data_IF_601673039407
#
_entry.id   IF_601673039407
#
_cell.length_a   1.000
_cell.length_b   1.000
_cell.length_c   1.000
_cell.angle_alpha   90.00
_cell.angle_beta   90.00
_cell.angle_gamma   90.00
#
_symmetry.space_group_name_H-M   'P 1'
#
loop_
_entity.id
_entity.type
_entity.pdbx_description
1 polymer ?
#
# COMPACT_ATOMS: atom_id res chain seq x y z
N UNK A 1 -23.26 4.91 27.71
CA UNK A 1 -24.40 4.03 27.08
C UNK A 1 -24.98 4.81 26.35
N UNK A 2 -25.39 5.87 27.34
CA UNK A 2 -26.61 6.52 26.46
C UNK A 2 -26.19 7.47 25.42
N UNK A 3 -25.15 8.11 25.34
CA UNK A 3 -24.58 8.39 23.84
C UNK A 3 -24.36 7.47 22.85
N UNK A 4 -23.73 5.90 22.99
CA UNK A 4 -23.89 5.88 22.11
C UNK A 4 -24.96 5.44 21.05
N UNK A 5 -26.30 4.70 22.19
CA UNK A 5 -27.51 4.44 21.40
C UNK A 5 -28.05 5.86 20.72
N UNK A 6 -27.47 7.38 21.34
CA UNK A 6 -28.07 8.03 20.47
C UNK A 6 -27.51 8.58 19.54
N UNK A 7 -26.04 7.92 19.14
CA UNK A 7 -25.44 8.23 17.99
C UNK A 7 -26.25 7.33 17.03
N UNK A 8 -26.14 5.34 17.48
CA UNK A 8 -26.60 4.55 16.95
C UNK A 8 -27.93 4.94 15.76
N UNK A 9 -28.60 5.58 16.95
CA UNK A 9 -30.37 6.34 15.98
C UNK A 9 -30.25 7.11 15.44
N UNK A 10 -28.93 8.16 14.97
CA UNK A 10 -28.94 9.06 13.66
C UNK A 10 -28.38 8.24 12.92
N UNK A 11 -27.11 7.51 13.51
CA UNK A 11 -26.34 6.91 12.05
C UNK A 11 -27.70 5.76 11.38
N UNK A 12 -28.66 5.25 11.89
CA UNK A 12 -29.74 4.37 11.32
C UNK A 12 -30.69 5.16 9.95
N UNK A 13 -30.93 6.66 10.71
CA UNK A 13 -32.16 7.91 9.96
C UNK A 13 -31.04 7.86 8.71
N UNK A 14 -29.18 8.12 8.69
CA UNK A 14 -28.96 8.67 7.52
C UNK A 14 -28.51 7.27 6.94
N UNK A 15 -28.36 6.23 7.23
CA UNK A 15 -28.28 4.96 6.63
C UNK A 15 -29.50 4.39 5.48
N UNK A 16 -30.85 4.87 6.08
CA UNK A 16 -31.89 4.30 5.52
C UNK A 16 -32.18 5.02 4.66
N UNK A 17 -31.90 6.23 4.14
CA UNK A 17 -32.28 6.65 2.72
C UNK A 17 -30.77 6.40 1.85
N UNK A 18 -29.91 5.85 2.44
CA UNK A 18 -28.34 6.07 1.39
C UNK A 18 -29.01 4.01 0.53
N UNK A 19 -28.66 3.13 1.46
CA UNK A 19 -29.24 1.96 0.92
C UNK A 19 -30.26 1.19 1.84
N UNK A 20 -31.14 1.64 2.66
CA UNK A 20 -32.23 0.73 3.61
C UNK A 20 -31.48 -0.67 4.05
N UNK A 21 -31.06 -1.22 4.10
CA UNK A 21 -30.95 -2.39 4.56
C UNK A 21 -29.24 -2.93 4.06
N UNK A 22 -27.99 -2.18 4.54
CA UNK A 22 -26.43 -3.16 4.19
C UNK A 22 -26.90 -4.31 3.81
N UNK A 23 -25.81 -5.20 2.98
CA UNK A 23 -25.79 -6.58 3.52
C UNK A 23 -24.98 -7.37 4.96
N UNK A 24 -25.13 -7.97 5.26
CA UNK A 24 -24.93 -8.14 6.65
C UNK A 24 -23.60 -9.16 7.01
N UNK A 25 -23.46 -9.89 6.38
CA UNK A 25 -22.37 -10.78 5.95
C UNK A 25 -21.07 -10.42 6.23
N UNK A 26 -20.38 -9.24 5.54
CA UNK A 26 -19.00 -9.07 5.65
C UNK A 26 -19.16 -8.40 7.38
N UNK A 27 -20.23 -7.77 7.74
CA UNK A 27 -19.89 -7.29 9.05
C UNK A 27 -19.94 -8.20 10.34
N UNK A 28 -20.74 -8.92 9.80
CA UNK A 28 -20.80 -10.14 11.02
C UNK A 28 -19.16 -10.43 11.10
N UNK A 29 -18.33 -10.99 9.56
CA UNK A 29 -16.99 -11.61 9.69
C UNK A 29 -16.13 -10.35 10.86
N UNK A 30 -16.37 -9.12 10.17
CA UNK A 30 -15.92 -7.89 11.16
C UNK A 30 -15.79 -8.12 12.44
N UNK A 31 -17.63 -8.30 13.23
CA UNK A 31 -18.10 -8.19 14.30
C UNK A 31 -17.16 -9.50 15.25
N UNK A 32 -17.17 -10.98 14.57
CA UNK A 32 -16.20 -12.07 14.84
C UNK A 32 -15.13 -11.65 15.24
N UNK A 33 -14.29 -11.38 14.14
CA UNK A 33 -12.83 -11.03 14.55
C UNK A 33 -12.45 -9.73 15.31
N UNK A 34 -13.23 -9.05 15.30
CA UNK A 34 -12.91 -7.93 16.63
C UNK A 34 -13.40 -8.04 18.08
N UNK A 35 -14.79 -8.85 18.13
CA UNK A 35 -15.05 -9.26 19.54
C UNK A 35 -14.33 -10.55 20.34
N UNK A 36 -13.99 -11.45 19.59
CA UNK A 36 -12.96 -12.70 20.14
C UNK A 36 -11.39 -12.20 20.31
N UNK A 37 -11.04 -12.24 21.50
CA UNK A 37 -10.04 -12.08 21.98
C UNK A 37 -8.46 -12.64 21.38
N UNK A 38 -9.13 -14.01 20.86
CA UNK A 38 -7.94 -14.76 20.12
C UNK A 38 -7.53 -14.38 18.61
N UNK A 39 -9.06 -14.09 17.92
CA UNK A 39 -8.78 -13.71 16.98
C UNK A 39 -8.71 -12.01 16.77
N UNK A 40 -9.03 -11.22 17.68
CA UNK A 40 -8.98 -9.92 17.68
C UNK A 40 -6.67 -9.79 17.76
N UNK A 41 -6.27 -10.80 18.88
CA UNK A 41 -4.79 -10.98 18.81
C UNK A 41 -3.87 -10.97 17.92
N UNK A 42 -4.74 -12.47 16.56
CA UNK A 42 -4.15 -12.99 16.27
C UNK A 42 -4.09 -11.86 14.44
N UNK A 43 -5.21 -10.75 14.73
CA UNK A 43 -5.81 -10.00 13.41
C UNK A 43 -4.97 -8.29 13.45
N UNK A 44 -4.22 -8.43 14.72
CA UNK A 44 -3.54 -7.77 15.13
C UNK A 44 -2.07 -7.86 14.90
N UNK A 45 -1.50 -9.11 15.37
CA UNK A 45 -0.35 -9.67 14.64
C UNK A 45 0.05 -9.58 12.99
N UNK A 46 -1.27 -10.16 12.10
CA UNK A 46 -1.28 -10.15 10.79
C UNK A 46 -1.66 -9.08 9.98
N UNK A 47 -1.71 -7.69 10.81
CA UNK A 47 -2.06 -6.46 10.20
C UNK A 47 -0.71 -5.57 10.13
N UNK A 48 0.10 -6.15 11.49
CA UNK A 48 1.39 -5.71 11.86
C UNK A 48 2.83 -6.11 11.06
N UNK A 49 2.36 -7.60 10.57
CA UNK A 49 3.41 -8.35 9.75
C UNK A 49 2.95 -8.01 8.20
N UNK A 50 1.50 -7.81 8.02
CA UNK A 50 1.70 -6.71 6.33
C UNK A 50 2.25 -5.38 6.07
N UNK A 51 2.04 -4.05 7.28
CA UNK A 51 2.86 -3.56 7.97
C UNK A 51 4.01 -3.27 7.19
N UNK A 52 4.72 -4.20 8.16
CA UNK A 52 6.09 -4.56 8.64
C UNK A 52 6.73 -4.57 6.92
N UNK A 53 6.18 -5.89 6.21
CA UNK A 53 6.77 -6.19 5.02
C UNK A 53 6.40 -4.78 4.08
N UNK A 54 5.67 -3.87 4.04
CA UNK A 54 5.44 -2.74 3.03
C UNK A 54 6.73 -2.21 3.19
N UNK A 55 7.14 -1.72 5.00
CA UNK A 55 7.97 -0.68 4.73
C UNK A 55 8.91 -1.35 4.71
N UNK A 56 9.36 -2.24 4.92
CA UNK A 56 10.92 -3.33 4.73
C UNK A 56 11.20 -3.33 3.46
N UNK A 57 10.22 -3.38 2.13
CA UNK A 57 10.09 -3.74 0.61
C UNK A 57 10.52 -1.68 0.16
N UNK A 58 9.73 -1.04 0.96
CA UNK A 58 10.46 0.25 0.61
C UNK A 58 11.97 0.97 0.93
N UNK A 59 12.20 0.52 2.28
CA UNK A 59 13.60 0.70 2.72
C UNK A 59 14.61 -0.08 2.05
N UNK A 60 14.29 -1.48 1.78
CA UNK A 60 15.15 -2.17 0.45
C UNK A 60 15.10 -1.72 -0.91
N UNK A 61 14.00 -1.50 -1.25
CA UNK A 61 14.01 -0.65 -2.79
C UNK A 61 15.50 0.38 -2.43
N UNK A 62 15.08 1.31 -1.49
CA UNK A 62 15.70 2.92 -1.47
C UNK A 62 17.43 2.39 -1.60
N UNK A 63 17.40 1.08 -0.47
CA UNK A 63 18.75 0.55 -0.19
C UNK A 63 19.72 0.47 -1.56
N UNK A 64 18.92 -0.48 -2.61
CA UNK A 64 19.27 -1.00 -3.40
C UNK A 64 19.47 0.10 -4.56
N UNK A 65 18.92 1.34 -4.78
CA UNK A 65 19.10 2.24 -5.73
C UNK A 65 20.06 3.21 -5.09
N UNK A 66 20.84 3.05 -4.17
CA UNK A 66 21.79 4.43 -3.22
C UNK A 66 22.91 3.14 -3.41
N UNK A 67 23.04 2.20 -2.88
CA UNK A 67 24.18 1.25 -2.29
C UNK A 67 24.52 0.26 -3.67
N UNK A 68 23.75 -0.58 -4.05
CA UNK A 68 24.10 -0.93 -5.38
C UNK A 68 24.24 -0.50 -6.79
N UNK A 69 23.39 0.41 -6.82
CA UNK A 69 22.84 0.89 -8.57
C UNK A 69 23.96 2.69 -8.31
N UNK A 70 24.26 3.10 -6.91
CA UNK A 70 24.70 4.29 -7.16
C UNK A 70 24.10 5.30 -7.67
N UNK A 71 22.56 5.67 -7.51
CA UNK A 71 21.50 6.66 -7.77
C UNK A 71 21.99 7.44 -7.20
N UNK A 72 22.21 8.88 -8.37
CA UNK A 72 22.16 10.40 -7.90
C UNK A 72 20.88 11.04 -7.47
N UNK A 73 19.29 10.20 -8.26
CA UNK A 73 18.36 10.83 -7.72
C UNK A 73 17.92 10.56 -6.30
N UNK A 74 16.96 11.49 -6.11
CA UNK A 74 16.59 11.21 -4.41
C UNK A 74 15.50 10.53 -4.31
N UNK A 75 15.89 9.50 -3.93
CA UNK A 75 14.67 8.30 -3.56
C UNK A 75 14.57 8.52 -2.23
N UNK A 76 14.44 9.46 -1.19
CA UNK A 76 14.00 9.64 0.92
C UNK A 76 12.41 9.84 0.48
N UNK A 77 12.33 10.00 -0.90
CA UNK A 77 10.25 9.89 -0.72
C UNK A 77 9.53 8.83 -0.50
N UNK A 78 10.87 7.49 -1.04
CA UNK A 78 10.02 6.08 -0.97
C UNK A 78 9.51 5.82 0.36
N UNK A 79 10.27 6.02 1.28
CA UNK A 79 10.95 5.91 2.44
C UNK A 79 9.56 6.97 3.22
N UNK A 80 9.79 7.84 2.66
CA UNK A 80 8.64 9.12 3.85
C UNK A 80 7.05 9.25 3.07
N UNK A 81 6.70 8.34 1.94
CA UNK A 81 5.11 8.07 1.92
C UNK A 81 4.79 6.68 3.03
N UNK A 82 3.75 6.91 2.94
CA UNK A 82 3.05 5.69 3.89
C UNK A 82 1.70 4.99 2.36
N UNK A 83 1.53 3.93 3.47
CA UNK A 83 0.12 3.09 2.79
C UNK A 83 0.82 1.75 2.10
N UNK A 84 0.35 1.83 1.17
CA UNK A 84 0.40 0.74 0.01
C UNK A 84 0.94 0.79 -1.24
N UNK A 85 0.62 2.06 -2.11
CA UNK A 85 1.00 2.75 -3.12
C UNK A 85 2.59 3.64 -3.10
N UNK A 86 3.13 3.85 -3.71
CA UNK A 86 4.03 5.44 -3.54
C UNK A 86 4.48 5.63 -5.32
N UNK A 87 4.13 7.03 -5.21
CA UNK A 87 4.96 7.79 -6.35
C UNK A 87 6.42 7.87 -6.40
N UNK A 88 7.05 7.25 -7.97
CA UNK A 88 8.44 7.28 -7.51
C UNK A 88 8.64 8.36 -8.32
N UNK A 89 8.34 9.48 -8.79
CA UNK A 89 8.51 10.76 -9.19
C UNK A 89 9.22 10.04 -10.38
N UNK A 90 8.95 9.89 -11.65
CA UNK A 90 9.50 9.52 -13.20
C UNK A 90 8.23 10.04 -13.61
N UNK A 91 8.92 10.51 -15.05
CA UNK A 91 8.41 11.24 -16.26
C UNK A 91 7.58 10.12 -17.15
N UNK A 92 6.90 10.65 -17.65
CA UNK A 92 5.49 9.36 -18.32
C UNK A 92 6.81 8.69 -19.77
N UNK A 93 7.69 9.78 -19.60
CA UNK A 93 8.84 8.94 -21.01
C UNK A 93 9.36 7.90 -19.83
N UNK A 94 10.03 7.92 -19.27
CA UNK A 94 10.58 6.79 -18.20
C UNK A 94 9.54 5.65 -17.92
N UNK A 95 8.63 6.18 -17.41
CA UNK A 95 7.37 4.91 -17.40
C UNK A 95 7.20 4.56 -18.51
N UNK A 96 6.88 4.94 -19.65
CA UNK A 96 7.10 4.18 -21.49
C UNK A 96 8.25 3.44 -21.79
N UNK A 97 9.74 3.67 -21.02
CA UNK A 97 10.83 2.60 -20.76
C UNK A 97 10.73 2.09 -20.35
N UNK A 98 10.36 2.35 -18.86
CA UNK A 98 9.50 1.03 -17.78
C UNK A 98 8.99 -0.53 -17.92
N UNK A 99 7.63 0.24 -18.65
CA UNK A 99 6.65 -0.85 -19.44
C UNK A 99 7.35 -1.23 -20.70
N UNK A 100 7.91 -0.53 -22.02
CA UNK A 100 8.38 -1.48 -22.80
C UNK A 100 9.68 -1.95 -22.97
N UNK A 101 10.52 -1.54 -22.32
CA UNK A 101 11.99 -2.42 -22.49
C UNK A 101 12.89 -2.77 -20.64
N UNK A 102 11.78 -2.76 -19.62
CA UNK A 102 12.21 -2.93 -18.18
C UNK A 102 10.75 -4.35 -17.92
N UNK A 103 9.95 -4.03 -18.84
CA UNK A 103 8.57 -4.67 -18.60
C UNK A 103 8.04 -4.60 -17.04
N UNK A 104 8.51 -3.59 -16.42
CA UNK A 104 7.55 -3.19 -15.09
C UNK A 104 6.49 -2.12 -15.48
N UNK A 105 5.76 -2.70 -15.03
CA UNK A 105 3.90 -2.02 -15.35
C UNK A 105 3.59 -1.22 -14.01
N UNK A 106 3.12 -0.33 -13.99
CA UNK A 106 2.92 0.95 -13.47
C UNK A 106 2.10 2.11 -13.63
N UNK A 107 1.59 2.92 -13.29
CA UNK A 107 0.52 4.05 -13.64
C UNK A 107 1.56 4.93 -14.47
N UNK A 108 0.53 5.60 -15.24
CA UNK A 108 1.43 6.55 -16.23
C UNK A 108 2.40 7.90 -15.45
N UNK A 109 1.28 8.50 -14.26
CA UNK A 109 1.83 9.16 -13.24
C UNK A 109 2.93 8.57 -12.22
N UNK A 110 3.61 7.55 -12.63
CA UNK A 110 4.56 6.79 -11.77
C UNK A 110 4.12 6.02 -10.63
N UNK A 111 2.66 5.99 -9.87
CA UNK A 111 2.42 5.20 -8.84
C UNK A 111 2.50 3.62 -9.32
N UNK A 112 3.04 3.21 -7.78
CA UNK A 112 3.21 1.78 -7.78
C UNK A 112 2.64 1.12 -6.25
N UNK A 113 2.43 -0.20 -6.43
CA UNK A 113 1.57 -0.93 -5.53
C UNK A 113 3.09 -1.47 -4.97
N UNK A 114 3.58 -1.12 -3.74
CA UNK A 114 4.39 -1.64 -3.02
C UNK A 114 3.54 -2.89 -2.63
N UNK A 115 3.14 -3.23 -2.05
CA UNK A 115 2.54 -4.61 -1.94
C UNK A 115 2.80 -5.67 -2.86
N UNK A 116 2.71 -5.25 -4.02
CA UNK A 116 3.59 -5.87 -5.33
C UNK A 116 5.15 -6.31 -5.31
N UNK A 117 5.11 -5.74 -4.69
CA UNK A 117 7.27 -5.85 -4.61
C UNK A 117 7.58 -6.64 -3.79
N UNK A 118 8.36 -7.81 -3.91
CA UNK A 118 8.91 -8.74 -3.27
C UNK A 118 10.49 -9.07 -3.07
N UNK A 119 11.06 -9.74 -2.33
CA UNK A 119 12.62 -10.01 -2.05
C UNK A 119 12.82 -10.70 -3.81
N UNK A 120 12.28 -11.14 -4.43
CA UNK A 120 12.13 -11.85 -6.21
C UNK A 120 12.48 -10.87 -7.13
N UNK A 121 11.36 -9.40 -6.67
CA UNK A 121 11.51 -8.75 -7.70
C UNK A 121 12.09 -7.05 -7.67
N UNK A 122 12.35 -7.08 -6.55
CA UNK A 122 12.93 -5.39 -5.84
C UNK A 122 14.37 -5.29 -6.77
N UNK A 123 15.13 -6.55 -6.66
CA UNK A 123 16.31 -5.97 -7.45
C UNK A 123 16.38 -5.85 -8.61
N UNK A 124 15.08 -6.21 -9.79
CA UNK A 124 14.79 -5.81 -10.90
C UNK A 124 14.73 -4.57 -11.28
N UNK A 125 13.11 -4.33 -10.14
CA UNK A 125 12.71 -3.07 -10.39
C UNK A 125 13.97 -1.54 -9.83
N UNK A 126 14.93 -2.09 -8.77
CA UNK A 126 15.70 -1.27 -8.78
C UNK A 126 16.74 -1.07 -9.56
N UNK A 127 16.94 -1.83 -10.14
CA UNK A 127 17.94 -1.84 -11.64
C UNK A 127 17.42 -0.84 -12.76
N UNK A 128 16.02 -1.22 -12.94
CA UNK A 128 15.03 -0.35 -13.80
C UNK A 128 14.60 0.72 -13.79
N UNK A 129 14.63 1.36 -12.83
CA UNK A 129 14.33 2.55 -12.08
C UNK A 129 15.85 3.17 -12.00
N UNK A 130 16.71 2.50 -11.92
CA UNK A 130 18.46 3.32 -12.05
C UNK A 130 18.64 3.91 -13.61
N UNK A 131 18.21 2.84 -14.37
CA UNK A 131 18.60 2.80 -15.73
C UNK A 131 17.76 4.05 -16.26
N UNK A 132 16.74 4.35 -16.32
CA UNK A 132 15.52 4.85 -16.53
C UNK A 132 15.81 6.80 -16.15
N UNK A 133 16.53 6.67 -14.78
CA UNK A 133 16.79 7.83 -14.21
C UNK A 133 18.44 8.57 -14.20
N UNK A 134 19.08 7.79 -14.95
CA UNK A 134 20.78 7.87 -14.89
C UNK A 134 21.16 8.45 -16.15
N UNK A 135 20.11 8.81 -16.72
CA UNK A 135 20.20 10.15 -17.64
C UNK A 135 20.54 11.69 -17.41
#
# INVERSE_FOLDING_TARGET
>A
EDEAKRVESQLKITIRPMYSNPPVHGARIAELVLSDPQLYAQWLKEVKGMADRINNMRRTLKTLLYEKHGSKHNWEHITNQIGMFAFLGVTPEQVNKLVNEHHVYLTQDGRISVAGITDHNVGHLAASLHDVTSN
#
